data_IF_973715929741
#
_entry.id   IF_973715929741
#
_cell.length_a   1.000
_cell.length_b   1.000
_cell.length_c   1.000
_cell.angle_alpha   90.00
_cell.angle_beta   90.00
_cell.angle_gamma   90.00
#
_symmetry.space_group_name_H-M   'P 1'
#
loop_
_entity.id
_entity.type
_entity.pdbx_description
1 polymer ?
#
# COMPACT_ATOMS: atom_id res chain seq x y z
N UNK A 1 -9.67 9.27 28.15
CA UNK A 1 -9.79 7.89 28.23
C UNK A 1 -9.16 7.46 26.67
N UNK A 2 -8.52 6.29 27.47
CA UNK A 2 -7.24 5.22 26.32
C UNK A 2 -8.11 4.41 26.03
N UNK A 3 -8.49 4.19 24.80
CA UNK A 3 -8.91 3.32 24.26
C UNK A 3 -7.78 1.66 24.47
N UNK A 4 -7.38 1.16 25.44
CA UNK A 4 -6.75 0.39 25.08
C UNK A 4 -7.41 -0.84 24.28
N UNK A 5 -6.37 -1.91 23.88
CA UNK A 5 -7.05 -3.09 23.26
C UNK A 5 -7.51 -3.91 24.73
N UNK A 6 -8.46 -4.86 24.00
CA UNK A 6 -9.33 -5.28 25.47
C UNK A 6 -8.69 -6.87 25.64
N UNK A 7 -8.04 -7.49 24.14
CA UNK A 7 -7.14 -9.00 24.56
C UNK A 7 -5.82 -9.13 23.72
N UNK A 8 -5.59 -10.33 24.05
CA UNK A 8 -4.06 -10.56 23.70
C UNK A 8 -4.23 -10.54 21.97
N UNK A 9 -3.13 -10.31 20.79
CA UNK A 9 -3.35 -10.17 19.75
C UNK A 9 -2.94 -12.28 19.75
N UNK A 10 -3.48 -12.69 18.88
CA UNK A 10 -3.38 -13.96 17.90
C UNK A 10 -2.39 -13.49 16.63
N UNK A 11 -1.41 -14.08 16.86
CA UNK A 11 -0.51 -14.41 15.58
C UNK A 11 -1.22 -15.93 14.45
N UNK A 12 -1.53 -15.44 13.27
CA UNK A 12 -1.74 -16.44 12.65
C UNK A 12 -0.77 -16.43 11.40
N UNK A 13 -0.14 -17.64 10.63
CA UNK A 13 0.89 -17.65 10.29
C UNK A 13 0.05 -18.21 8.55
N UNK A 14 0.52 -17.33 7.80
CA UNK A 14 0.03 -17.67 6.19
C UNK A 14 0.91 -18.03 5.43
N UNK A 15 0.87 -19.18 4.69
CA UNK A 15 2.09 -19.17 3.67
C UNK A 15 1.46 -18.54 2.28
N UNK A 16 2.78 -18.02 1.52
CA UNK A 16 2.54 -17.39 0.66
C UNK A 16 2.73 -18.44 -0.46
N UNK A 17 2.04 -18.36 -1.66
CA UNK A 17 2.80 -18.73 -2.73
C UNK A 17 4.21 -19.20 -3.41
N UNK A 18 4.78 -18.30 -2.71
CA UNK A 18 6.13 -17.97 -3.59
C UNK A 18 7.50 -18.84 -2.05
N UNK A 19 6.53 -19.52 -1.29
CA UNK A 19 7.53 -20.16 0.11
C UNK A 19 8.20 -19.18 0.91
N UNK A 20 7.32 -17.86 1.28
CA UNK A 20 7.60 -17.69 2.87
C UNK A 20 6.32 -17.14 3.49
N UNK A 21 6.45 -16.67 4.54
CA UNK A 21 5.51 -16.66 6.00
C UNK A 21 4.91 -15.34 5.63
N UNK A 22 3.70 -15.04 6.04
CA UNK A 22 3.10 -13.89 6.12
C UNK A 22 2.89 -14.43 7.93
N UNK A 23 3.03 -13.36 8.86
CA UNK A 23 2.25 -13.17 9.92
C UNK A 23 0.98 -12.24 10.13
N UNK A 24 -0.15 -12.69 10.26
CA UNK A 24 -1.46 -12.40 10.47
C UNK A 24 -1.67 -11.67 11.69
N UNK A 25 -2.01 -10.71 12.37
CA UNK A 25 -2.81 -9.97 13.90
C UNK A 25 -3.95 -10.06 13.59
N UNK A 26 -4.24 -11.23 14.07
CA UNK A 26 -5.79 -11.46 14.61
C UNK A 26 -6.28 -10.38 15.83
N UNK A 27 -6.66 -9.55 16.05
CA UNK A 27 -7.70 -8.76 17.07
C UNK A 27 -8.71 -9.69 17.52
N UNK A 28 -9.17 -9.20 18.41
CA UNK A 28 -10.07 -9.60 19.33
C UNK A 28 -11.45 -8.64 19.03
N UNK A 29 -12.66 -9.33 18.73
CA UNK A 29 -13.82 -9.02 17.81
C UNK A 29 -14.25 -7.59 18.25
N UNK A 30 -14.13 -7.13 19.59
CA UNK A 30 -14.31 -5.89 20.10
C UNK A 30 -12.93 -4.89 19.68
N UNK A 31 -11.91 -5.15 19.61
CA UNK A 31 -10.51 -4.62 19.37
C UNK A 31 -10.93 -4.34 17.62
N UNK A 32 -11.08 -4.90 16.80
CA UNK A 32 -11.52 -5.12 15.24
C UNK A 32 -12.74 -4.17 15.04
N UNK A 33 -13.59 -3.92 15.91
CA UNK A 33 -15.22 -3.05 15.83
C UNK A 33 -14.38 -1.93 16.53
N UNK A 34 -13.51 -1.45 17.52
CA UNK A 34 -13.11 -0.17 18.05
C UNK A 34 -12.09 0.56 17.18
N UNK A 35 -11.04 -0.41 15.92
CA UNK A 35 -10.69 0.32 15.26
C UNK A 35 -10.78 0.56 13.49
N UNK A 36 -11.81 -0.63 13.42
CA UNK A 36 -13.14 0.49 12.38
C UNK A 36 -13.59 1.55 12.66
N UNK A 37 -13.92 1.37 13.68
CA UNK A 37 -14.73 2.81 14.05
C UNK A 37 -14.32 4.07 14.31
N UNK A 38 -12.43 3.80 14.83
CA UNK A 38 -11.73 5.20 15.02
C UNK A 38 -11.25 5.05 13.48
N UNK A 39 -11.05 4.10 12.81
CA UNK A 39 -10.49 4.87 10.57
C UNK A 39 -11.78 4.93 10.06
N UNK A 40 -13.09 4.61 10.46
CA UNK A 40 -14.06 4.73 9.30
C UNK A 40 -14.08 6.55 9.03
N UNK A 41 -14.04 7.82 9.82
CA UNK A 41 -14.29 8.94 9.48
C UNK A 41 -13.24 9.54 8.85
N UNK A 42 -12.02 8.65 8.26
CA UNK A 42 -10.81 9.18 7.49
C UNK A 42 -11.65 8.55 6.02
N UNK A 43 -12.35 7.41 5.86
CA UNK A 43 -12.17 7.22 4.82
C UNK A 43 -13.05 7.58 3.21
N UNK A 44 -13.49 8.87 3.61
CA UNK A 44 -13.81 9.57 2.29
C UNK A 44 -12.75 10.01 2.15
N UNK A 45 -11.79 10.85 3.10
CA UNK A 45 -10.83 11.60 2.62
C UNK A 45 -9.34 10.59 1.98
N UNK A 46 -9.40 9.57 2.51
CA UNK A 46 -8.78 8.16 2.11
C UNK A 46 -8.59 7.72 0.21
N UNK A 47 -9.97 7.62 -0.13
CA UNK A 47 -10.30 7.20 -0.96
C UNK A 47 -10.24 8.60 -2.05
N UNK A 48 -10.53 9.67 -1.70
CA UNK A 48 -10.18 10.64 -2.32
C UNK A 48 -8.56 10.89 -2.77
N UNK A 49 -7.63 10.73 -1.67
CA UNK A 49 -6.36 11.18 -1.83
C UNK A 49 -5.85 9.88 -2.68
N UNK A 50 -6.26 8.56 -2.67
CA UNK A 50 -5.77 7.40 -3.56
C UNK A 50 -5.96 7.10 -4.83
N UNK A 51 -6.54 8.08 -5.27
CA UNK A 51 -6.28 8.95 -6.82
C UNK A 51 -7.10 7.39 -8.03
N UNK A 52 -7.22 7.52 -9.07
CA UNK A 52 -7.47 6.27 -9.86
C UNK A 52 -6.36 5.03 -9.96
N UNK A 53 -4.82 5.79 -9.56
CA UNK A 53 -4.00 4.35 -9.96
C UNK A 53 -3.93 3.86 -8.85
N UNK A 54 -4.66 3.51 -8.05
CA UNK A 54 -4.59 2.46 -6.84
C UNK A 54 -5.84 1.20 -6.90
N UNK A 55 -5.77 0.19 -7.21
CA UNK A 55 -6.70 -0.59 -7.14
C UNK A 55 -7.00 -1.63 -6.55
N UNK A 56 -5.93 -2.09 -5.19
CA UNK A 56 -6.19 -2.71 -4.03
C UNK A 56 -6.63 -1.76 -2.63
N UNK A 57 -7.24 -2.46 -1.87
CA UNK A 57 -7.59 -2.31 -0.92
C UNK A 57 -8.41 -0.54 -0.57
N UNK A 58 -9.29 -0.48 -1.75
CA UNK A 58 -10.88 0.33 -2.42
C UNK A 58 -11.67 -0.07 -1.22
N UNK A 59 -12.46 1.22 -0.80
CA UNK A 59 -13.39 1.10 -0.07
C UNK A 59 -14.72 1.99 -0.20
N UNK A 60 -15.92 0.98 0.50
CA UNK A 60 -17.66 1.55 0.37
C UNK A 60 -17.26 2.51 1.15
N UNK A 61 -18.61 3.51 1.14
CA UNK A 61 -18.29 4.44 2.36
C UNK A 61 -18.26 4.24 3.73
N UNK A 62 -18.94 2.56 3.96
CA UNK A 62 -19.25 1.99 5.20
C UNK A 62 -17.59 1.46 5.61
N UNK A 63 -17.02 1.81 5.07
CA UNK A 63 -15.45 1.32 5.25
C UNK A 63 -14.75 -0.49 5.36
N UNK A 64 -16.47 -0.94 3.89
CA UNK A 64 -15.78 -2.34 3.83
C UNK A 64 -14.77 -2.35 2.57
N UNK A 65 -14.23 -3.32 2.98
CA UNK A 65 -13.15 -3.80 1.41
C UNK A 65 -14.05 -4.11 0.47
N UNK A 66 -13.87 -3.08 -0.83
CA UNK A 66 -14.11 -3.63 -2.28
C UNK A 66 -13.83 -5.04 -2.72
N UNK A 67 -14.62 -6.20 -3.42
CA UNK A 67 -14.42 -6.98 -3.66
C UNK A 67 -12.50 -7.00 -4.64
N UNK A 68 -11.96 -8.23 -4.50
CA UNK A 68 -10.65 -8.04 -4.91
C UNK A 68 -10.41 -8.77 -6.33
N UNK A 69 -10.93 -9.52 -6.66
CA UNK A 69 -11.01 -10.39 -8.08
C UNK A 69 -11.33 -9.69 -8.81
N UNK A 70 -12.51 -8.45 -9.07
CA UNK A 70 -12.18 -7.57 -10.28
C UNK A 70 -11.31 -6.52 -10.10
N UNK A 71 -10.55 -6.34 -9.20
CA UNK A 71 -9.94 -5.42 -8.68
C UNK A 71 -8.46 -5.79 -9.59
N UNK A 72 -8.22 -6.78 -9.14
CA UNK A 72 -6.32 -7.31 -9.54
C UNK A 72 -6.54 -7.14 -10.93
N UNK A 73 -7.88 -7.71 -11.96
CA UNK A 73 -7.81 -7.72 -13.56
C UNK A 73 -7.71 -6.29 -13.77
N UNK A 74 -8.32 -5.87 -13.39
CA UNK A 74 -8.10 -4.17 -13.70
C UNK A 74 -6.83 -3.78 -13.60
N UNK A 75 -6.13 -3.84 -12.41
CA UNK A 75 -4.60 -3.47 -12.02
C UNK A 75 -3.87 -3.99 -13.35
N UNK A 76 -4.06 -5.12 -13.78
CA UNK A 76 -3.39 -5.99 -14.50
C UNK A 76 -3.40 -5.12 -16.02
N UNK A 77 -4.68 -4.91 -16.45
CA UNK A 77 -4.95 -4.63 -17.19
C UNK A 77 -4.53 -2.91 -17.75
N UNK A 78 -4.24 -2.11 -16.76
CA UNK A 78 -4.14 -0.57 -16.59
C UNK A 78 -2.40 -0.88 -16.65
N UNK A 79 -1.93 -1.69 -15.81
CA UNK A 79 0.16 -1.91 -16.06
C UNK A 79 0.12 -1.95 -17.75
N UNK A 80 -0.68 -3.05 -18.43
CA UNK A 80 -0.68 -3.76 -19.46
C UNK A 80 -1.01 -2.89 -20.91
N UNK A 81 -1.92 -1.51 -20.59
CA UNK A 81 -2.31 -1.11 -21.21
C UNK A 81 -1.13 0.58 -21.39
N UNK A 82 -1.02 0.84 -20.06
CA UNK A 82 0.13 1.64 -20.08
C UNK A 82 1.65 1.41 -20.12
N UNK A 83 2.03 0.13 -20.55
CA UNK A 83 3.20 -0.85 -21.33
C UNK A 83 3.39 -0.40 -22.62
N UNK A 84 1.92 -0.53 -23.37
CA UNK A 84 1.69 -1.11 -24.37
C UNK A 84 1.41 0.29 -25.35
N UNK A 85 1.32 1.85 -24.65
CA UNK A 85 1.08 2.61 -25.28
C UNK A 85 2.81 3.17 -25.96
N UNK A 86 2.32 3.57 -27.22
CA UNK A 86 3.77 3.49 -27.95
C UNK A 86 4.68 4.85 -27.88
N UNK A 87 3.89 5.55 -26.57
CA UNK A 87 5.09 6.51 -26.12
C UNK A 87 6.23 5.85 -24.75
N UNK A 88 5.82 4.77 -24.19
CA UNK A 88 6.07 4.23 -23.72
C UNK A 88 7.51 3.69 -23.48
N UNK A 89 8.67 3.82 -23.18
CA UNK A 89 9.80 3.21 -23.23
C UNK A 89 10.94 2.34 -22.06
N UNK A 90 10.49 3.41 -20.83
CA UNK A 90 10.72 2.86 -19.53
C UNK A 90 9.94 2.16 -18.43
N UNK A 91 9.99 1.35 -17.76
CA UNK A 91 9.42 0.87 -16.94
C UNK A 91 9.83 0.58 -15.71
N UNK A 92 9.92 0.48 -14.61
CA UNK A 92 9.71 0.66 -13.15
C UNK A 92 9.05 0.40 -12.17
N UNK A 93 9.18 -1.27 -11.51
CA UNK A 93 8.25 -1.96 -10.30
C UNK A 93 9.43 -2.02 -9.29
N UNK A 94 8.85 -1.89 -8.25
CA UNK A 94 8.95 -1.57 -7.10
C UNK A 94 7.69 -2.15 -5.92
N UNK A 95 8.43 -2.68 -4.74
CA UNK A 95 7.03 -2.32 -3.55
C UNK A 95 7.63 -1.89 -2.50
N UNK A 96 6.85 -1.37 -1.49
CA UNK A 96 7.36 -0.73 -0.42
C UNK A 96 8.10 -1.76 0.81
N UNK A 97 9.42 -1.87 1.82
CA UNK A 97 9.76 -2.47 1.99
C UNK A 97 8.94 -2.52 3.28
N UNK A 98 8.58 -3.98 4.07
CA UNK A 98 7.94 -4.06 4.86
C UNK A 98 6.93 -3.07 5.27
N UNK A 99 5.98 -2.74 4.46
CA UNK A 99 5.27 -1.97 4.28
C UNK A 99 3.94 -1.58 5.18
N UNK A 100 3.42 -2.78 6.13
CA UNK A 100 2.72 -2.56 7.29
C UNK A 100 3.36 -2.38 8.18
N UNK A 101 4.24 -3.44 8.56
CA UNK A 101 5.13 -2.73 9.98
C UNK A 101 6.09 -1.15 9.86
N UNK A 102 6.21 -0.98 8.84
CA UNK A 102 6.90 0.45 8.62
C UNK A 102 5.98 1.59 8.63
N UNK A 103 4.92 1.20 8.92
CA UNK A 103 4.03 2.66 8.93
C UNK A 103 4.01 2.83 10.33
N UNK A 104 5.07 3.75 10.99
CA UNK A 104 4.92 4.18 12.58
C UNK A 104 4.00 5.29 12.70
N UNK A 105 4.82 6.35 13.65
CA UNK A 105 4.01 7.87 14.07
C UNK A 105 3.97 8.39 12.88
N UNK A 106 5.15 8.64 12.00
CA UNK A 106 5.30 9.61 11.01
C UNK A 106 4.41 9.22 9.89
N UNK A 107 4.33 7.98 9.60
CA UNK A 107 3.03 8.25 8.70
C UNK A 107 1.56 8.08 8.72
N UNK A 108 1.38 7.90 10.17
CA UNK A 108 -0.12 8.13 11.05
C UNK A 108 -0.03 9.62 11.15
N UNK A 109 0.63 10.45 11.60
CA UNK A 109 1.15 12.08 11.45
C UNK A 109 0.45 12.27 10.36
N UNK A 110 1.50 12.23 8.93
CA UNK A 110 0.80 12.58 7.80
C UNK A 110 -0.85 12.27 7.29
N UNK A 111 -0.93 11.26 7.95
CA UNK A 111 -2.37 10.93 7.56
C UNK A 111 -3.62 11.58 8.32
N UNK A 112 -2.95 12.40 9.35
CA UNK A 112 -3.93 13.05 10.33
C UNK A 112 -4.53 12.39 11.44
N UNK A 113 -3.91 11.00 11.47
CA UNK A 113 -5.07 9.89 12.78
C UNK A 113 -5.80 11.10 14.30
N UNK A 114 -6.58 10.76 14.22
CA UNK A 114 -7.08 11.33 15.90
C UNK A 114 -6.15 10.69 16.69
N UNK A 115 -6.09 11.77 17.45
CA UNK A 115 -5.57 11.06 18.65
C UNK A 115 -5.86 9.88 20.03
N UNK A 116 -6.89 9.33 19.26
CA UNK A 116 -8.03 8.29 19.76
C UNK A 116 -6.94 7.16 19.08
N UNK A 117 -7.53 7.27 17.58
CA UNK A 117 -6.12 6.19 16.47
C UNK A 117 -5.27 5.95 17.03
N UNK A 118 -4.36 7.47 17.39
CA UNK A 118 -2.88 6.94 17.58
C UNK A 118 -2.51 6.37 18.85
N UNK A 119 -3.35 6.54 20.08
CA UNK A 119 -3.37 5.70 21.34
C UNK A 119 -3.93 4.28 21.38
N UNK A 120 -4.83 4.20 20.60
CA UNK A 120 -5.23 2.34 20.29
C UNK A 120 -3.91 2.26 19.21
N UNK A 121 -3.31 2.53 18.18
CA UNK A 121 -2.52 1.88 17.73
C UNK A 121 -1.22 1.27 18.79
N UNK A 122 -0.85 2.62 19.46
CA UNK A 122 0.35 2.70 20.30
C UNK A 122 0.01 1.39 21.53
N UNK A 123 -1.10 1.30 21.58
CA UNK A 123 -1.47 0.00 22.79
C UNK A 123 -1.54 -1.24 22.00
N UNK A 124 -1.30 -1.37 20.75
CA UNK A 124 -1.51 -2.80 19.86
C UNK A 124 0.43 -2.79 19.78
N UNK A 125 1.12 -1.66 19.61
CA UNK A 125 2.55 -1.43 19.80
C UNK A 125 3.27 -2.38 20.85
N UNK A 126 2.44 -1.61 21.81
CA UNK A 126 2.79 -2.09 23.30
C UNK A 126 2.55 -3.85 23.52
N UNK A 127 1.51 -3.97 23.14
CA UNK A 127 1.32 -5.69 22.75
C UNK A 127 1.87 -6.32 21.66
N UNK A 128 2.90 -6.04 21.00
CA UNK A 128 4.04 -6.60 20.24
C UNK A 128 3.70 -6.52 18.36
N UNK A 129 2.95 -5.67 18.03
CA UNK A 129 2.61 -5.08 16.90
C UNK A 129 3.63 -3.96 16.46
N UNK A 130 4.09 -4.31 15.27
CA UNK A 130 4.73 -3.33 14.74
C UNK A 130 4.20 -2.48 13.71
N UNK A 131 3.99 -1.43 13.57
CA UNK A 131 3.63 -0.47 13.03
C UNK A 131 2.18 -0.80 12.67
N UNK A 132 1.53 -0.79 11.37
CA UNK A 132 0.03 -1.11 11.76
C UNK A 132 0.03 -2.64 11.67
N UNK A 133 -1.08 -3.63 12.23
CA UNK A 133 -1.81 -5.11 12.08
C UNK A 133 -1.59 -5.45 10.91
N UNK A 134 -0.74 -6.49 10.17
CA UNK A 134 -1.30 -6.83 9.12
C UNK A 134 -2.21 -7.99 9.17
N UNK A 135 -3.72 -7.69 8.32
CA UNK A 135 -4.80 -8.83 8.42
C UNK A 135 -6.02 -7.35 8.49
N UNK A 136 -6.64 -6.98 9.39
CA UNK A 136 -7.34 -6.18 9.43
C UNK A 136 -7.88 -5.30 8.77
N UNK A 137 -8.96 -4.87 8.04
CA UNK A 137 -9.24 -4.12 6.81
C UNK A 137 -8.84 -2.90 6.88
N UNK A 138 -8.99 -2.30 8.86
CA UNK A 138 -8.55 -0.86 8.63
C UNK A 138 -7.66 -0.47 8.26
N UNK A 139 -5.96 -1.20 8.80
CA UNK A 139 -4.71 -1.54 8.41
C UNK A 139 -5.09 -1.17 6.85
N UNK A 140 -5.23 -1.50 5.92
CA UNK A 140 -5.17 -1.49 4.46
C UNK A 140 -5.80 -0.37 3.97
N UNK A 141 -6.88 0.44 4.42
CA UNK A 141 -7.34 1.47 4.46
C UNK A 141 -6.54 2.78 4.74
N UNK A 142 -5.59 2.81 6.14
CA UNK A 142 -4.87 3.59 6.50
C UNK A 142 -3.33 3.39 5.63
N UNK A 143 -3.11 2.04 5.22
CA UNK A 143 -2.02 1.64 4.48
C UNK A 143 -1.86 2.71 2.56
N UNK A 144 -2.87 2.60 2.20
CA UNK A 144 -3.62 3.25 0.87
C UNK A 144 -3.86 5.34 0.91
N UNK A 145 -4.18 5.83 2.49
CA UNK A 145 -4.03 6.83 2.62
C UNK A 145 -2.31 7.82 2.86
N UNK A 146 -1.38 6.41 3.45
CA UNK A 146 0.07 7.09 3.79
C UNK A 146 0.55 6.98 2.33
N UNK A 147 0.29 5.92 1.49
CA UNK A 147 1.31 5.72 0.34
C UNK A 147 0.67 6.48 -0.63
N UNK A 148 -0.74 7.55 -0.94
CA UNK A 148 -0.90 8.23 -1.48
C UNK A 148 -0.36 9.60 -1.55
N UNK A 149 0.61 9.40 -0.87
CA UNK A 149 1.53 10.88 -0.47
C UNK A 149 2.81 10.80 -0.76
N UNK A 150 3.03 9.86 -1.35
CA UNK A 150 4.51 9.34 -2.44
C UNK A 150 3.69 9.01 -3.68
N UNK A 151 2.54 8.90 -3.92
CA UNK A 151 1.60 8.63 -5.23
C UNK A 151 1.88 9.84 -5.83
N UNK A 152 1.61 11.05 -4.98
CA UNK A 152 1.48 12.52 -5.71
C UNK A 152 2.82 13.01 -5.77
N UNK A 153 3.56 12.30 -4.95
CA UNK A 153 4.93 13.00 -5.42
C UNK A 153 5.26 12.39 -6.46
N UNK A 154 5.24 11.24 -7.49
CA UNK A 154 6.03 10.94 -8.57
C UNK A 154 4.60 10.91 -9.49
N UNK A 155 3.74 11.42 -9.03
CA UNK A 155 2.91 12.08 -10.17
C UNK A 155 3.23 13.70 -10.29
N UNK A 156 3.57 14.43 -9.31
CA UNK A 156 3.93 15.97 -9.89
C UNK A 156 4.98 16.06 -10.41
N UNK A 157 6.03 14.45 -10.43
CA UNK A 157 7.39 14.61 -11.07
C UNK A 157 7.28 13.83 -12.85
N UNK A 158 5.66 13.75 -12.70
CA UNK A 158 5.57 13.65 -14.62
C UNK A 158 5.18 12.36 -14.90
N UNK A 159 4.54 11.31 -13.55
CA UNK A 159 4.52 9.80 -13.93
C UNK A 159 3.40 9.12 -13.12
N UNK A 160 2.44 9.18 -13.13
CA UNK A 160 1.44 8.50 -12.46
C UNK A 160 1.42 7.03 -12.56
N UNK A 161 1.39 6.72 -11.15
CA UNK A 161 1.74 5.40 -10.73
C UNK A 161 0.52 4.31 -10.16
N UNK A 162 0.68 3.18 -10.84
CA UNK A 162 -0.28 2.16 -11.00
C UNK A 162 0.18 1.45 -9.86
N UNK A 163 -1.09 0.94 -8.87
CA UNK A 163 -0.46 0.82 -6.98
C UNK A 163 -1.58 -0.33 -6.83
N UNK A 164 -1.18 -1.65 -6.72
CA UNK A 164 -1.56 -2.57 -5.68
C UNK A 164 -1.07 -2.55 -4.53
N UNK A 165 -1.57 -1.99 -3.29
CA UNK A 165 -1.04 -1.81 -1.76
C UNK A 165 0.42 -1.46 -2.44
N UNK A 166 1.48 -2.39 -1.94
CA UNK A 166 3.13 -2.02 -1.87
C UNK A 166 3.33 -2.01 -3.40
N UNK A 167 3.14 -2.87 -3.84
CA UNK A 167 2.94 -3.12 -5.30
C UNK A 167 2.84 -1.57 -5.89
N UNK A 168 4.07 -1.09 -6.51
CA UNK A 168 4.09 0.21 -7.50
C UNK A 168 4.71 -0.04 -9.25
N UNK A 169 4.03 0.24 -10.27
CA UNK A 169 4.44 0.51 -11.28
C UNK A 169 4.59 1.56 -11.69
N UNK A 170 5.62 2.55 -12.50
CA UNK A 170 5.93 3.79 -13.02
C UNK A 170 6.01 3.43 -14.79
N UNK A 171 5.49 3.77 -15.50
CA UNK A 171 5.49 3.94 -16.98
C UNK A 171 5.93 5.39 -17.45
N UNK A 172 6.88 5.35 -17.90
CA UNK A 172 7.23 7.22 -18.92
C UNK A 172 8.52 6.71 -19.96
N UNK A 173 8.09 7.56 -20.81
CA UNK A 173 8.76 7.92 -22.21
C UNK A 173 10.23 7.22 -22.46
N UNK A 174 11.17 7.47 -21.25
CA UNK A 174 12.63 7.08 -21.51
C UNK A 174 13.01 6.95 -19.53
N UNK A 175 14.49 6.79 -19.92
CA UNK A 175 14.93 6.86 -18.65
C UNK A 175 14.92 7.87 -18.09
N UNK A 176 14.85 8.99 -18.09
CA UNK A 176 15.43 10.60 -17.48
C UNK A 176 13.89 10.66 -16.43
N UNK A 177 12.77 10.56 -16.96
CA UNK A 177 11.60 10.89 -16.23
C UNK A 177 10.84 9.57 -15.82
N UNK A 178 11.37 8.56 -16.02
CA UNK A 178 11.33 7.35 -15.47
C UNK A 178 12.01 7.34 -13.92
N UNK A 179 12.96 7.74 -13.85
CA UNK A 179 14.28 8.36 -12.98
C UNK A 179 13.56 8.75 -11.84
N UNK A 180 13.40 10.55 -12.42
CA UNK A 180 12.98 11.40 -11.75
C UNK A 180 11.60 11.26 -10.76
N UNK A 181 10.39 10.42 -11.48
CA UNK A 181 9.14 9.61 -10.89
C UNK A 181 9.45 8.89 -10.41
N UNK A 182 10.47 8.20 -9.83
CA UNK A 182 10.90 7.00 -8.99
C UNK A 182 11.82 7.58 -7.89
N UNK A 183 12.59 8.53 -8.29
CA UNK A 183 13.20 9.29 -7.02
C UNK A 183 12.18 10.13 -6.32
N UNK A 184 11.55 10.77 -6.64
CA UNK A 184 10.52 11.68 -6.19
C UNK A 184 9.26 10.77 -5.41
N UNK A 185 9.04 9.25 -5.66
CA UNK A 185 8.18 8.33 -4.68
C UNK A 185 9.45 8.00 -3.37
N UNK A 186 10.36 7.55 -3.73
CA UNK A 186 11.32 7.37 -2.96
C UNK A 186 11.20 8.51 -1.82
N UNK A 187 11.38 9.57 -1.93
CA UNK A 187 11.66 10.74 -1.32
C UNK A 187 10.27 10.89 -1.02
N UNK A 188 9.40 10.77 -1.16
CA UNK A 188 7.86 10.49 -0.46
C UNK A 188 7.36 9.62 0.63
N UNK A 189 8.08 8.29 0.61
CA UNK A 189 8.33 7.95 1.20
C UNK A 189 8.97 7.47 2.37
N UNK A 190 10.54 7.91 1.88
CA UNK A 190 11.25 8.70 3.17
C UNK A 190 10.55 9.91 4.14
N UNK A 191 10.32 10.39 3.47
CA UNK A 191 9.07 11.83 4.52
C UNK A 191 7.76 10.72 5.13
N UNK A 192 7.45 9.68 4.86
CA UNK A 192 6.38 8.64 5.98
C UNK A 192 7.74 8.04 6.99
N UNK A 193 8.96 7.54 6.69
CA UNK A 193 9.14 6.83 7.47
C UNK A 193 9.62 5.65 6.40
N UNK A 194 9.25 5.15 5.73
CA UNK A 194 9.03 4.28 4.93
C UNK A 194 10.28 4.33 3.79
N UNK A 195 10.41 2.63 3.21
CA UNK A 195 11.57 2.75 2.21
C UNK A 195 10.87 2.05 0.78
N UNK A 196 11.27 2.23 -0.48
CA UNK A 196 11.38 1.43 -1.26
C UNK A 196 12.38 -0.07 -1.30
N UNK A 197 11.84 -1.68 -1.65
CA UNK A 197 12.49 -2.81 -1.41
C UNK A 197 13.16 -2.41 -3.05
N UNK A 198 14.27 -1.65 -2.50
CA UNK A 198 15.91 -2.09 -3.58
C UNK A 198 15.75 -3.05 -4.13
N UNK A 199 15.80 -4.39 -3.09
CA UNK A 199 16.47 -6.22 -3.70
C UNK A 199 14.96 -6.35 -4.82
N UNK A 200 14.25 -6.01 -4.91
CA UNK A 200 12.69 -5.84 -5.65
C UNK A 200 12.67 -5.20 -6.74
N UNK A 201 12.91 -4.01 -6.61
CA UNK A 201 13.09 -2.87 -7.33
C UNK A 201 13.68 -3.07 -8.77
N UNK A 202 13.01 -3.02 -10.06
CA UNK A 202 13.50 -3.25 -11.01
C UNK A 202 13.23 -2.59 -12.50
N UNK A 203 14.22 -2.16 -13.07
CA UNK A 203 13.90 -0.91 -14.26
C UNK A 203 14.33 -2.09 -15.53
N UNK A 204 12.92 -1.81 -16.77
CA UNK A 204 13.17 -2.56 -17.92
C UNK A 204 12.96 -1.55 -18.85
N UNK A 205 14.04 -1.48 -19.75
CA UNK A 205 13.72 -0.53 -20.95
C UNK A 205 13.45 -1.64 -22.59
N UNK A 206 13.32 -3.04 -21.97
CA UNK A 206 12.33 -3.72 -22.79
C UNK A 206 11.09 -3.84 -22.67
N UNK A 207 10.01 -3.35 -23.45
CA UNK A 207 8.52 -3.80 -22.98
C UNK A 207 7.88 -5.41 -22.83
N UNK A 208 8.72 -6.09 -24.06
CA UNK A 208 8.32 -7.80 -23.79
C UNK A 208 9.21 -8.56 -22.40
N UNK A 209 10.02 -8.19 -22.06
CA UNK A 209 10.19 -8.18 -20.81
C UNK A 209 9.35 -7.57 -19.54
N UNK A 210 9.38 -6.35 -19.40
CA UNK A 210 8.36 -6.01 -18.51
C UNK A 210 6.33 -6.08 -18.38
N UNK A 211 6.68 -6.76 -19.64
CA UNK A 211 5.08 -7.40 -20.07
C UNK A 211 5.36 -8.87 -19.18
N UNK A 212 6.01 -9.58 -19.48
CA UNK A 212 6.03 -11.00 -19.16
C UNK A 212 6.40 -10.98 -17.74
N UNK A 213 7.29 -10.07 -17.03
CA UNK A 213 7.20 -9.89 -15.34
C UNK A 213 5.74 -9.38 -14.59
N UNK A 214 5.75 -8.73 -15.15
CA UNK A 214 3.83 -8.07 -14.83
C UNK A 214 2.99 -8.61 -14.79
N UNK A 215 3.20 -9.55 -15.99
CA UNK A 215 2.22 -10.99 -16.61
C UNK A 215 2.14 -12.63 -15.61
N UNK A 216 4.03 -12.05 -14.98
CA UNK A 216 4.29 -13.33 -14.60
C UNK A 216 4.68 -13.54 -12.53
N UNK A 217 4.16 -12.52 -12.53
CA UNK A 217 3.52 -11.75 -10.96
C UNK A 217 1.91 -12.20 -10.36
N UNK A 218 2.07 -13.23 -10.65
CA UNK A 218 1.32 -14.48 -9.83
C UNK A 218 1.48 -14.22 -8.46
N UNK A 219 0.89 -14.35 -7.66
CA UNK A 219 0.94 -14.58 -6.01
C UNK A 219 1.40 -13.23 -5.65
N UNK A 220 0.49 -12.45 -5.44
CA UNK A 220 0.44 -11.54 -3.91
C UNK A 220 -1.48 -11.05 -3.91
N UNK A 221 -1.70 -11.89 -2.73
CA UNK A 221 -3.19 -11.87 -2.05
C UNK A 221 -3.87 -11.41 -2.24
N UNK A 222 -4.87 -12.49 -2.15
CA UNK A 222 -6.52 -12.18 -2.34
C UNK A 222 -6.85 -11.29 -0.99
#
# INVERSE_FOLDING_TARGET
MHQRPAGSIRWERYGTPRGGDRWLARLQPSDERTYRRLVLPLVPRIERSSGPGAFAARHAPDGRLRPVRGARSAWRRAVRGSILEPTAQVVIMSDVRDCYPSMGERALEALGCSGALASFLRALEEAGVRGLPVGPDPSAILANGVLAHADRAAAAAGCRPIRWVDDVVLVAAGRRPAIRAFDAWRRGLAELGLEAHDGKSRMFTDVREALTTVGGSRASGA
#
